data_IF_266205218617
#
_entry.id   IF_266205218617
#
_cell.length_a   1.000
_cell.length_b   1.000
_cell.length_c   1.000
_cell.angle_alpha   90.00
_cell.angle_beta   90.00
_cell.angle_gamma   90.00
#
_symmetry.space_group_name_H-M   'P 1'
#
loop_
_entity.id
_entity.type
_entity.pdbx_description
1 polymer ?
#
# COMPACT_ATOMS: atom_id res chain seq x y z
N UNK A 1 -33.10 -81.29 -24.15
CA UNK A 1 -32.40 -80.81 -23.07
C UNK A 1 -31.10 -79.82 -23.47
N UNK A 2 -31.39 -78.14 -23.86
CA UNK A 2 -30.94 -77.69 -24.50
C UNK A 2 -29.56 -76.64 -23.34
N UNK A 3 -28.39 -76.80 -23.51
CA UNK A 3 -27.63 -75.60 -22.66
C UNK A 3 -27.47 -74.79 -23.07
N UNK A 4 -27.49 -73.35 -22.57
CA UNK A 4 -27.72 -72.02 -22.77
C UNK A 4 -25.95 -71.77 -22.45
N UNK A 5 -25.31 -71.35 -23.28
CA UNK A 5 -24.05 -70.98 -22.86
C UNK A 5 -24.32 -69.04 -22.75
N UNK A 6 -23.81 -69.01 -21.71
CA UNK A 6 -23.90 -66.90 -21.43
C UNK A 6 -22.34 -66.91 -22.13
N UNK A 7 -22.18 -66.08 -22.75
CA UNK A 7 -20.64 -65.48 -22.99
C UNK A 7 -20.83 -63.74 -21.97
N UNK A 8 -19.97 -64.06 -21.37
CA UNK A 8 -19.22 -62.61 -20.63
C UNK A 8 -18.09 -61.74 -21.37
N UNK A 9 -19.18 -60.80 -21.80
CA UNK A 9 -18.21 -59.49 -22.37
C UNK A 9 -17.90 -58.83 -21.41
N UNK A 10 -16.46 -58.97 -21.27
CA UNK A 10 -15.36 -58.46 -20.43
C UNK A 10 -15.04 -57.09 -20.91
N UNK A 11 -15.47 -56.13 -19.95
CA UNK A 11 -15.55 -54.64 -20.83
C UNK A 11 -14.35 -53.89 -20.46
N UNK A 12 -12.95 -53.98 -20.53
CA UNK A 12 -11.85 -53.15 -20.32
C UNK A 12 -11.80 -51.77 -20.60
N UNK A 13 -12.18 -51.25 -19.56
CA UNK A 13 -11.86 -49.92 -19.37
C UNK A 13 -10.72 -49.13 -19.47
N UNK A 14 -10.16 -48.73 -20.48
CA UNK A 14 -9.01 -47.96 -20.58
C UNK A 14 -8.65 -46.91 -20.29
N UNK A 15 -8.49 -46.86 -18.89
CA UNK A 15 -8.28 -45.49 -18.16
C UNK A 15 -7.01 -44.88 -18.91
N UNK A 16 -7.46 -43.79 -19.51
CA UNK A 16 -6.03 -42.82 -20.17
C UNK A 16 -5.68 -42.06 -19.03
N UNK A 17 -4.80 -42.03 -18.45
CA UNK A 17 -3.88 -41.54 -17.49
C UNK A 17 -3.67 -40.17 -18.35
N UNK A 18 -4.29 -38.98 -17.85
CA UNK A 18 -4.07 -37.73 -18.87
C UNK A 18 -2.12 -37.26 -18.19
N UNK A 19 -1.47 -37.18 -19.09
CA UNK A 19 -0.44 -36.81 -19.02
C UNK A 19 0.19 -35.77 -18.18
N UNK A 20 0.38 -35.26 -17.21
CA UNK A 20 0.38 -33.66 -16.63
C UNK A 20 1.45 -33.31 -17.82
N UNK A 21 0.22 -32.13 -18.33
CA UNK A 21 1.32 -30.81 -19.49
C UNK A 21 2.54 -30.29 -18.54
N UNK A 22 3.58 -30.51 -19.50
CA UNK A 22 4.66 -30.05 -19.22
C UNK A 22 4.28 -28.17 -19.00
N UNK A 23 4.75 -28.21 -18.00
CA UNK A 23 4.35 -26.38 -17.60
C UNK A 23 5.15 -25.79 -19.21
N UNK A 24 4.55 -24.97 -19.65
CA UNK A 24 5.09 -24.38 -20.80
C UNK A 24 6.36 -23.21 -20.57
N UNK A 25 7.39 -22.62 -20.84
CA UNK A 25 7.87 -21.32 -20.53
C UNK A 25 6.80 -20.30 -20.84
N UNK A 26 6.93 -19.72 -19.25
CA UNK A 26 6.13 -18.45 -19.62
C UNK A 26 6.66 -17.45 -20.50
N UNK A 27 6.05 -16.92 -21.37
CA UNK A 27 6.47 -15.91 -22.57
C UNK A 27 6.39 -14.57 -21.76
N UNK A 28 7.33 -14.40 -20.94
CA UNK A 28 7.46 -13.10 -20.04
C UNK A 28 7.57 -11.53 -21.03
N UNK A 29 7.96 -11.74 -22.60
CA UNK A 29 7.42 -10.40 -22.69
C UNK A 29 6.35 -9.86 -23.07
N UNK A 30 5.39 -11.18 -23.36
CA UNK A 30 4.13 -11.07 -23.83
C UNK A 30 3.29 -10.70 -22.85
N UNK A 31 3.98 -11.22 -22.01
CA UNK A 31 2.77 -11.18 -20.24
C UNK A 31 3.21 -9.64 -19.70
N UNK A 32 4.83 -8.75 -20.20
CA UNK A 32 4.93 -8.00 -19.45
C UNK A 32 3.83 -6.57 -20.72
N UNK A 33 4.17 -6.63 -21.88
CA UNK A 33 3.14 -6.01 -22.95
C UNK A 33 1.55 -6.45 -22.47
N UNK A 34 1.40 -7.47 -21.93
CA UNK A 34 -0.49 -7.30 -21.71
C UNK A 34 -0.13 -6.43 -20.39
N UNK A 35 0.01 -6.75 -19.59
CA UNK A 35 0.19 -5.79 -18.01
C UNK A 35 0.44 -4.18 -18.40
N UNK A 36 1.27 -3.87 -19.33
CA UNK A 36 1.26 -2.42 -19.64
C UNK A 36 0.32 -2.15 -20.52
N UNK A 37 -0.28 -2.68 -21.24
CA UNK A 37 -1.65 -2.24 -21.74
C UNK A 37 -2.96 -2.35 -21.02
N UNK A 38 -2.99 -3.03 -19.85
CA UNK A 38 -3.52 -3.49 -18.56
C UNK A 38 -4.19 -2.46 -17.56
N UNK A 39 -2.10 -1.70 -17.54
CA UNK A 39 -2.21 -0.92 -16.40
C UNK A 39 -2.80 0.84 -16.83
N UNK A 40 -2.42 0.97 -18.51
CA UNK A 40 -2.89 2.25 -19.56
C UNK A 40 -4.74 1.90 -18.92
N UNK A 41 -5.27 0.86 -19.56
CA UNK A 41 -7.02 0.57 -19.84
C UNK A 41 -7.30 1.08 -17.90
N UNK A 42 -6.62 0.74 -17.06
CA UNK A 42 -6.70 0.81 -15.69
C UNK A 42 -6.61 1.91 -15.26
N UNK A 43 -5.74 2.61 -15.26
CA UNK A 43 -5.54 4.17 -14.92
C UNK A 43 -6.45 5.49 -15.70
N UNK A 44 -7.24 4.78 -16.72
CA UNK A 44 -8.16 5.44 -17.55
C UNK A 44 -9.36 5.39 -16.64
N UNK A 45 -9.75 4.95 -15.73
CA UNK A 45 -10.66 4.82 -15.07
C UNK A 45 -10.68 5.58 -13.91
N UNK A 46 -11.38 6.66 -13.36
CA UNK A 46 -11.51 7.78 -12.49
C UNK A 46 -12.01 6.77 -11.35
N UNK A 47 -11.17 6.64 -10.25
CA UNK A 47 -11.38 6.08 -8.94
C UNK A 47 -10.99 7.43 -8.04
N UNK A 48 -11.15 8.96 -8.10
CA UNK A 48 -10.21 9.48 -7.11
C UNK A 48 -11.50 9.36 -5.79
N UNK A 49 -10.59 9.98 -4.80
CA UNK A 49 -11.59 9.49 -3.56
C UNK A 49 -11.04 10.97 -2.77
N UNK A 50 -12.16 11.52 -2.30
CA UNK A 50 -13.89 11.35 -2.60
C UNK A 50 -14.11 11.49 -4.04
N UNK A 51 -15.36 11.41 -4.37
CA UNK A 51 -16.41 10.27 -3.58
C UNK A 51 -15.13 8.53 -3.81
N UNK A 52 -14.30 7.84 -4.28
CA UNK A 52 -13.89 6.75 -4.31
C UNK A 52 -14.72 5.56 -5.34
N UNK A 53 -15.32 5.96 -6.46
CA UNK A 53 -16.41 5.10 -6.78
C UNK A 53 -15.18 3.79 -7.61
N UNK A 54 -15.42 2.76 -6.91
CA UNK A 54 -14.90 1.26 -7.54
C UNK A 54 -15.14 0.58 -8.43
N UNK A 55 -16.62 0.92 -8.43
CA UNK A 55 -17.64 -0.34 -9.47
C UNK A 55 -17.00 -0.49 -10.90
N UNK A 56 -16.31 0.89 -11.33
CA UNK A 56 -15.38 0.76 -12.64
C UNK A 56 -14.29 0.25 -12.80
N UNK A 57 -13.36 0.11 -11.55
CA UNK A 57 -12.24 -0.63 -11.51
C UNK A 57 -12.45 -1.69 -11.59
N UNK A 58 -13.45 -2.37 -10.75
CA UNK A 58 -13.94 -3.54 -10.20
C UNK A 58 -14.89 -4.12 -11.52
N UNK A 59 -15.83 -3.49 -12.37
CA UNK A 59 -15.93 -4.50 -13.66
C UNK A 59 -14.81 -4.61 -14.76
N UNK A 60 -13.61 -3.83 -14.54
CA UNK A 60 -12.52 -4.03 -15.34
C UNK A 60 -11.83 -5.28 -14.75
N UNK A 61 -11.52 -5.71 -13.41
CA UNK A 61 -11.00 -6.66 -13.06
C UNK A 61 -11.70 -8.12 -13.08
N UNK A 62 -12.65 -8.06 -12.87
CA UNK A 62 -13.50 -9.05 -13.17
C UNK A 62 -14.08 -9.65 -14.83
N UNK A 63 -13.85 -8.42 -15.76
CA UNK A 63 -13.86 -9.22 -16.89
C UNK A 63 -12.91 -9.81 -17.12
N UNK A 64 -11.02 -8.89 -16.76
CA UNK A 64 -10.13 -9.87 -16.94
C UNK A 64 -9.83 -11.48 -16.13
N UNK A 65 -10.74 -11.69 -14.94
CA UNK A 65 -10.39 -12.53 -14.07
C UNK A 65 -11.48 -13.73 -14.70
N UNK A 66 -12.52 -13.35 -15.00
CA UNK A 66 -13.38 -14.23 -15.84
C UNK A 66 -13.67 -14.62 -17.39
N UNK A 67 -12.85 -13.73 -18.22
CA UNK A 67 -11.70 -14.34 -19.56
C UNK A 67 -11.20 -15.04 -19.55
N UNK A 68 -10.31 -15.96 -18.28
CA UNK A 68 -9.17 -16.48 -17.79
C UNK A 68 -10.01 -17.93 -17.03
N UNK A 69 -11.77 -17.50 -16.90
CA UNK A 69 -12.33 -18.63 -16.20
C UNK A 69 -11.85 -18.64 -14.37
N UNK A 70 -11.65 -17.71 -14.21
CA UNK A 70 -11.98 -17.85 -12.72
C UNK A 70 -12.90 -17.09 -12.19
N UNK A 71 -13.60 -17.75 -11.03
CA UNK A 71 -14.81 -16.96 -10.59
C UNK A 71 -14.30 -15.70 -9.94
N UNK A 72 -15.12 -14.49 -9.68
CA UNK A 72 -15.41 -13.59 -9.37
C UNK A 72 -16.10 -13.30 -7.90
N UNK A 73 -16.26 -13.60 -6.75
CA UNK A 73 -16.82 -12.51 -6.07
C UNK A 73 -16.82 -11.21 -5.64
N UNK A 74 -17.76 -10.72 -5.58
CA UNK A 74 -18.33 -9.27 -5.67
C UNK A 74 -18.89 -8.88 -4.01
N UNK A 75 -18.45 -8.04 -4.04
CA UNK A 75 -19.05 -6.90 -2.56
C UNK A 75 -19.10 -5.63 -2.77
N UNK A 76 -19.89 -5.29 -2.08
CA UNK A 76 -20.29 -3.58 -2.16
C UNK A 76 -20.21 -3.30 -0.67
N UNK A 77 -19.45 -2.70 -0.32
CA UNK A 77 -19.60 -2.21 1.48
C UNK A 77 -20.16 -0.83 1.68
N UNK A 78 -20.61 0.08 0.45
CA UNK A 78 -21.37 1.19 0.52
C UNK A 78 -21.92 1.41 -1.21
N UNK A 79 -22.75 2.38 -1.41
CA UNK A 79 -23.22 2.71 -2.93
C UNK A 79 -21.56 3.19 -3.40
N UNK A 80 -21.05 2.42 -4.62
CA UNK A 80 -20.21 2.79 -5.71
C UNK A 80 -18.94 1.91 -4.48
N UNK A 81 -18.52 1.32 -3.39
CA UNK A 81 -17.77 1.35 -2.76
C UNK A 81 -17.12 -0.41 -3.43
N UNK A 82 -17.08 -0.84 -4.49
CA UNK A 82 -16.99 -2.66 -5.31
C UNK A 82 -16.07 -2.84 -4.18
N UNK A 83 -15.88 -4.10 -3.99
CA UNK A 83 -14.62 -5.09 -4.04
C UNK A 83 -14.89 -6.10 -4.80
N UNK A 84 -13.77 -6.94 -5.17
CA UNK A 84 -13.39 -7.76 -6.06
C UNK A 84 -12.04 -9.08 -5.04
N UNK A 85 -13.11 -10.16 -4.98
CA UNK A 85 -12.92 -11.06 -4.26
C UNK A 85 -12.07 -12.22 -5.76
N UNK A 86 -10.77 -12.94 -5.76
CA UNK A 86 -10.95 -14.55 -6.85
C UNK A 86 -9.95 -15.07 -6.09
N UNK A 87 -10.11 -16.12 -5.95
CA UNK A 87 -9.63 -17.08 -5.36
C UNK A 87 -8.84 -18.51 -6.60
N UNK A 88 -7.27 -18.82 -6.50
CA UNK A 88 -7.46 -20.03 -6.96
C UNK A 88 -6.89 -21.01 -5.94
N UNK A 89 -7.84 -22.45 -5.90
CA UNK A 89 -7.87 -22.99 -5.01
C UNK A 89 -6.90 -23.90 -4.98
N UNK A 90 -6.11 -24.30 -3.81
CA UNK A 90 -4.81 -25.44 -3.19
C UNK A 90 -5.45 -26.14 -2.65
N UNK A 91 -4.72 -27.46 -2.03
CA UNK A 91 -4.79 -28.44 -1.34
C UNK A 91 -5.38 -28.31 0.03
N UNK A 92 -5.54 -27.36 0.83
CA UNK A 92 -5.65 -26.91 1.98
C UNK A 92 -4.83 -27.17 2.63
N UNK A 93 -3.21 -27.14 2.70
CA UNK A 93 -2.46 -28.35 3.26
C UNK A 93 -1.92 -26.84 4.78
N UNK A 94 -2.35 -25.43 3.84
CA UNK A 94 -1.68 -24.39 4.31
C UNK A 94 -2.53 -23.38 4.17
N UNK A 95 -2.89 -22.19 4.96
CA UNK A 95 -3.78 -20.54 5.26
C UNK A 95 -3.32 -20.05 3.89
N UNK A 96 -4.18 -19.45 3.53
CA UNK A 96 -3.78 -18.35 1.91
C UNK A 96 -2.94 -17.49 2.08
N UNK A 97 -2.23 -17.23 0.89
CA UNK A 97 -1.67 -15.87 0.26
C UNK A 97 -2.30 -15.00 -0.45
N UNK A 98 -2.60 -14.17 0.65
CA UNK A 98 -3.71 -12.83 -0.28
C UNK A 98 -3.09 -11.43 -1.03
N UNK A 99 -3.18 -11.52 -2.35
CA UNK A 99 -2.36 -10.22 -3.17
C UNK A 99 -4.09 -9.40 -2.60
N UNK A 100 -3.25 -8.11 -2.10
CA UNK A 100 -4.06 -7.20 -1.74
C UNK A 100 -3.40 -5.75 -2.84
N UNK A 101 -4.76 -4.85 -2.68
CA UNK A 101 -4.45 -3.97 -3.86
C UNK A 101 -5.73 -2.58 -3.69
N UNK A 102 -5.92 -1.60 -3.68
CA UNK A 102 -6.79 -0.76 -3.53
C UNK A 102 -6.67 -0.20 -4.81
N UNK A 103 -7.83 0.06 -4.70
CA UNK A 103 -8.65 0.65 -6.45
C UNK A 103 -9.01 2.13 -6.84
N UNK A 104 -9.02 2.26 -5.73
CA UNK A 104 -8.94 4.12 -5.40
C UNK A 104 -7.61 5.16 -5.61
N UNK A 105 -7.70 6.10 -5.62
CA UNK A 105 -6.73 7.14 -6.09
C UNK A 105 -6.99 8.56 -4.81
N UNK A 106 -5.67 9.05 -4.76
CA UNK A 106 -5.79 10.54 -4.16
C UNK A 106 -6.31 11.34 -5.61
N UNK A 107 -7.56 12.59 -5.83
CA UNK A 107 -8.11 13.58 -6.46
C UNK A 107 -6.30 14.29 -7.77
N UNK A 108 -6.87 14.27 -8.59
CA UNK A 108 -5.90 15.38 -9.47
C UNK A 108 -6.48 16.35 -9.52
N UNK A 109 -6.09 17.30 -10.41
CA UNK A 109 -5.96 18.92 -10.71
C UNK A 109 -5.57 18.62 -12.41
N UNK A 110 -6.14 18.18 -13.34
CA UNK A 110 -5.86 18.16 -14.66
C UNK A 110 -5.01 19.16 -15.55
N UNK A 111 -5.35 20.65 -14.29
CA UNK A 111 -4.37 21.81 -15.16
C UNK A 111 -3.06 21.73 -14.89
N UNK A 112 -2.78 20.73 -13.62
CA UNK A 112 -1.05 20.69 -13.59
C UNK A 112 -0.10 19.86 -13.97
N UNK A 113 -1.24 18.70 -14.56
CA UNK A 113 -0.60 17.66 -15.55
C UNK A 113 0.10 17.74 -16.95
N UNK A 114 0.94 17.26 -17.28
CA UNK A 114 1.94 17.38 -18.70
C UNK A 114 0.78 16.69 -20.00
N UNK A 115 0.29 15.68 -19.00
CA UNK A 115 -0.75 14.96 -19.85
C UNK A 115 -2.41 14.86 -18.79
N UNK A 116 -3.50 14.71 -19.44
CA UNK A 116 -4.30 14.24 -18.37
C UNK A 116 -4.63 13.29 -17.64
N UNK A 117 -4.54 13.35 -15.82
CA UNK A 117 -4.33 12.40 -15.28
C UNK A 117 -4.42 11.04 -15.08
N UNK A 118 -5.72 10.82 -16.12
CA UNK A 118 -6.66 9.36 -16.50
C UNK A 118 -6.45 9.04 -17.87
N UNK A 119 -5.59 9.44 -18.68
CA UNK A 119 -5.10 9.31 -20.06
C UNK A 119 -4.48 7.60 -20.07
N UNK A 120 -3.82 7.29 -19.19
CA UNK A 120 -3.02 6.52 -19.35
C UNK A 120 -2.08 6.05 -20.43
N UNK A 121 -1.55 7.48 -21.04
CA UNK A 121 -0.89 7.83 -21.91
C UNK A 121 0.87 6.51 -21.75
N UNK A 122 1.13 6.15 -22.39
CA UNK A 122 2.39 5.58 -22.53
C UNK A 122 3.68 6.68 -23.43
N UNK A 123 4.34 7.33 -22.76
CA UNK A 123 5.12 8.16 -23.12
C UNK A 123 6.64 8.22 -21.92
N UNK A 124 7.83 8.77 -22.58
CA UNK A 124 9.36 8.15 -22.50
C UNK A 124 9.27 7.02 -21.55
N UNK A 125 8.65 5.84 -22.09
CA UNK A 125 8.64 4.38 -21.06
C UNK A 125 7.93 4.17 -20.13
N UNK A 126 7.08 5.01 -19.63
CA UNK A 126 6.45 5.29 -18.39
C UNK A 126 4.78 5.11 -18.96
N UNK A 127 4.05 4.67 -17.99
CA UNK A 127 2.77 4.82 -18.43
C UNK A 127 2.22 6.02 -17.14
N UNK A 128 2.07 7.13 -17.55
CA UNK A 128 1.53 8.46 -16.96
C UNK A 128 0.16 8.32 -16.55
N UNK A 129 0.04 8.59 -15.08
CA UNK A 129 -1.81 8.80 -14.66
C UNK A 129 -1.59 8.76 -13.48
N UNK A 130 -2.38 9.69 -12.44
CA UNK A 130 -3.04 9.15 -11.38
C UNK A 130 -3.16 7.88 -11.13
N UNK A 131 -2.53 6.72 -9.43
CA UNK A 131 -2.47 5.55 -9.38
C UNK A 131 -1.97 4.90 -10.36
N UNK A 132 -0.83 5.26 -10.97
CA UNK A 132 -0.05 4.25 -12.06
C UNK A 132 0.83 3.93 -11.31
N UNK A 133 1.58 4.52 -9.85
CA UNK A 133 2.45 3.70 -8.80
C UNK A 133 1.56 3.49 -7.82
N UNK A 134 0.88 4.37 -7.00
CA UNK A 134 -0.24 4.08 -6.22
C UNK A 134 -1.13 4.28 -6.67
N UNK A 135 -1.99 2.52 -6.00
CA UNK A 135 -1.32 1.68 -6.54
C UNK A 135 -1.89 0.63 -7.67
N UNK A 136 -2.05 1.11 -9.15
CA UNK A 136 -2.71 -0.07 -9.59
C UNK A 136 -1.69 -0.52 -10.41
N UNK A 137 -0.08 0.33 -10.88
CA UNK A 137 0.52 -0.38 -11.10
C UNK A 137 1.00 -1.78 -10.54
N UNK A 138 0.83 -2.00 -9.28
CA UNK A 138 1.07 -3.06 -8.11
C UNK A 138 -0.27 -3.91 -8.48
N UNK A 139 -1.35 -3.22 -8.50
CA UNK A 139 -2.64 -4.01 -8.64
C UNK A 139 -2.52 -5.11 -10.01
N UNK A 140 -2.00 -4.55 -11.14
CA UNK A 140 -2.01 -5.22 -12.24
C UNK A 140 -0.92 -6.39 -12.34
N UNK A 141 0.71 -5.89 -11.37
CA UNK A 141 1.86 -7.07 -11.28
C UNK A 141 0.95 -8.18 -10.84
N UNK A 142 0.18 -8.06 -9.24
CA UNK A 142 -0.37 -8.70 -9.08
C UNK A 142 -1.53 -9.69 -9.66
N UNK A 143 -2.39 -9.13 -10.55
CA UNK A 143 -3.01 -9.67 -11.37
C UNK A 143 -2.72 -10.75 -12.40
N UNK A 144 -1.58 -10.19 -12.67
CA UNK A 144 -0.63 -11.18 -14.44
C UNK A 144 0.34 -12.22 -13.12
N UNK A 145 0.73 -11.77 -11.93
CA UNK A 145 1.18 -13.09 -11.53
C UNK A 145 0.47 -14.09 -11.10
N UNK A 146 -0.57 -13.73 -10.71
CA UNK A 146 -2.26 -14.78 -10.18
C UNK A 146 -2.81 -15.39 -11.32
N UNK A 147 -3.04 -14.58 -12.67
CA UNK A 147 -3.21 -14.99 -13.82
C UNK A 147 -2.16 -16.41 -14.57
N UNK A 148 -0.84 -15.53 -14.47
CA UNK A 148 0.55 -16.47 -15.02
C UNK A 148 0.09 -17.97 -14.01
N UNK A 149 -0.24 -17.81 -12.20
CA UNK A 149 -0.47 -19.31 -12.22
C UNK A 149 -1.28 -19.61 -12.54
N UNK A 150 -2.37 -19.54 -12.73
CA UNK A 150 -3.62 -20.04 -12.97
C UNK A 150 -3.00 -20.67 -14.91
N UNK A 151 -2.76 -19.49 -15.90
CA UNK A 151 -2.36 -19.97 -16.81
C UNK A 151 -1.50 -21.75 -16.81
N UNK A 152 -0.10 -21.25 -15.84
CA UNK A 152 -0.08 -22.74 -15.67
C UNK A 152 -0.13 -24.27 -14.74
N UNK A 153 -1.22 -23.54 -14.56
CA UNK A 153 -2.05 -24.88 -13.91
C UNK A 153 -1.39 -25.61 -12.94
N UNK A 154 -0.52 -25.20 -12.45
CA UNK A 154 0.14 -25.29 -10.89
C UNK A 154 -0.35 -25.83 -9.59
N UNK A 155 -0.49 -26.93 -9.64
CA UNK A 155 -0.72 -27.58 -8.52
C UNK A 155 -0.42 -26.61 -7.29
N UNK A 156 -1.13 -26.38 -6.13
CA UNK A 156 -0.93 -25.70 -4.76
C UNK A 156 -1.42 -25.96 -3.55
N UNK A 157 0.02 -25.68 -3.05
CA UNK A 157 -0.58 -26.52 -1.32
C UNK A 157 -1.77 -25.44 -0.62
N UNK A 158 -1.82 -24.28 -0.85
CA UNK A 158 -2.72 -23.36 -0.18
C UNK A 158 -3.59 -22.59 -1.44
N UNK A 159 -4.53 -22.28 -0.78
CA UNK A 159 -5.16 -20.93 -1.89
C UNK A 159 -4.18 -19.62 -1.94
N UNK A 160 -4.24 -19.56 -3.52
CA UNK A 160 -3.67 -17.75 -3.77
C UNK A 160 -4.90 -17.02 -3.61
N UNK A 161 -5.13 -16.01 -3.43
CA UNK A 161 -6.27 -15.17 -3.44
C UNK A 161 -5.96 -13.10 -3.60
N UNK A 162 -6.85 -13.03 -4.98
CA UNK A 162 -6.71 -11.30 -5.05
C UNK A 162 -7.85 -10.87 -5.18
N UNK A 163 -7.26 -10.35 -3.71
CA UNK A 163 -8.74 -9.03 -3.50
C UNK A 163 -8.47 -7.55 -3.83
N UNK A 164 -9.13 -6.78 -4.63
CA UNK A 164 -9.11 -5.30 -4.91
C UNK A 164 -10.23 -4.52 -4.11
N UNK A 165 -9.66 -3.75 -2.60
CA UNK A 165 -10.64 -2.61 -1.81
C UNK A 165 -10.42 -1.30 -2.35
N UNK A 166 -12.00 -1.04 -1.97
CA UNK A 166 -12.06 0.78 -2.04
C UNK A 166 -11.19 1.19 -0.98
N UNK A 167 -11.04 2.93 -0.59
CA UNK A 167 -11.22 3.44 0.39
C UNK A 167 -9.58 3.80 0.92
N UNK A 168 -8.78 3.30 0.97
CA UNK A 168 -7.44 3.12 1.36
C UNK A 168 -6.87 4.40 1.55
N UNK A 169 -6.92 5.33 0.42
CA UNK A 169 -6.79 6.48 0.24
C UNK A 169 -6.84 7.78 1.57
N UNK A 170 -8.28 7.26 1.89
CA UNK A 170 -9.14 8.04 3.58
C UNK A 170 -8.81 7.11 4.62
N UNK A 171 -8.08 5.90 4.64
CA UNK A 171 -8.24 5.17 5.81
C UNK A 171 -8.75 3.91 5.79
N UNK A 172 -8.85 3.16 4.77
CA UNK A 172 -9.48 2.17 4.55
C UNK A 172 -10.37 1.15 4.99
N UNK A 173 -11.66 2.05 6.08
CA UNK A 173 -12.57 1.98 6.38
C UNK A 173 -13.99 0.84 5.45
N UNK A 174 -14.07 1.54 4.08
CA UNK A 174 -15.34 0.91 3.51
C UNK A 174 -13.94 -0.69 2.73
N UNK A 175 -12.89 -0.18 3.10
CA UNK A 175 -12.33 -1.70 2.38
C UNK A 175 -11.41 -2.47 2.67
N UNK A 176 -10.12 -2.63 3.14
CA UNK A 176 -9.63 -3.83 4.05
C UNK A 176 -10.54 -3.94 5.34
N UNK A 177 -10.91 -2.96 6.06
CA UNK A 177 -10.83 -3.08 7.30
C UNK A 177 -12.68 -3.85 7.21
N UNK A 178 -13.53 -3.21 6.20
CA UNK A 178 -14.89 -4.21 6.23
C UNK A 178 -14.79 -5.54 5.92
N UNK A 179 -13.72 -6.01 5.18
CA UNK A 179 -13.74 -6.97 4.75
C UNK A 179 -13.35 -8.29 6.06
N UNK A 180 -12.19 -7.53 6.89
CA UNK A 180 -11.68 -7.47 7.99
C UNK A 180 -12.93 -8.11 8.77
N UNK A 181 -13.66 -7.46 8.92
CA UNK A 181 -14.85 -7.39 10.12
C UNK A 181 -15.71 -8.19 9.45
N UNK A 182 -16.32 -8.03 8.07
CA UNK A 182 -17.58 -8.83 7.87
C UNK A 182 -16.85 -10.38 7.23
N UNK A 183 -15.55 -10.91 6.87
CA UNK A 183 -15.41 -11.49 5.89
C UNK A 183 -14.17 -12.48 6.05
N UNK A 184 -14.12 -12.23 7.58
CA UNK A 184 -12.57 -12.83 7.95
C UNK A 184 -11.92 -14.20 7.89
N UNK A 185 -13.34 -14.67 8.05
CA UNK A 185 -13.03 -16.46 7.98
C UNK A 185 -13.07 -16.42 6.72
N UNK A 186 -13.56 -16.15 5.46
CA UNK A 186 -13.66 -16.32 4.47
C UNK A 186 -12.56 -16.11 3.40
N UNK A 187 -11.32 -15.30 4.03
CA UNK A 187 -10.08 -15.09 3.64
C UNK A 187 -9.01 -15.89 4.69
N UNK A 188 -9.30 -15.72 6.19
CA UNK A 188 -8.04 -16.32 6.94
C UNK A 188 -6.75 -16.64 6.50
N UNK A 189 -6.12 -15.42 5.99
CA UNK A 189 -4.47 -15.43 5.53
C UNK A 189 -3.92 -15.63 6.13
N UNK A 190 -2.91 -16.51 5.68
CA UNK A 190 -1.58 -16.60 6.47
C UNK A 190 -0.34 -15.50 6.23
N UNK A 191 -0.52 -15.11 5.01
CA UNK A 191 -0.25 -13.78 4.80
C UNK A 191 -0.81 -12.90 3.36
N UNK A 192 -0.20 -11.92 3.28
CA UNK A 192 -0.76 -10.11 2.81
C UNK A 192 0.38 -10.03 1.79
N UNK A 193 0.13 -9.87 0.41
CA UNK A 193 1.42 -9.05 -0.20
C UNK A 193 0.44 -8.12 -0.75
N UNK A 194 0.91 -6.73 -0.74
CA UNK A 194 0.20 -5.58 -0.48
C UNK A 194 1.90 -4.73 -0.69
N UNK A 195 1.03 -2.91 -1.23
CA UNK A 195 1.92 -2.41 -1.49
C UNK A 195 3.26 -1.81 -0.42
N UNK A 196 3.88 -0.52 -0.45
CA UNK A 196 4.60 0.04 -0.04
C UNK A 196 6.25 -0.35 0.60
N UNK A 197 6.44 -1.39 -0.35
CA UNK A 197 8.30 -1.50 -0.44
C UNK A 197 8.45 -1.20 -2.17
N UNK A 198 9.55 -1.32 -2.54
CA UNK A 198 10.09 -1.31 -3.72
C UNK A 198 11.58 -1.35 -3.96
N UNK A 199 12.27 -1.74 -5.18
CA UNK A 199 13.41 -0.86 -5.86
C UNK A 199 14.47 0.28 -5.79
N UNK A 200 15.21 0.64 -5.16
CA UNK A 200 15.85 2.40 -5.78
C UNK A 200 17.81 1.82 -6.13
N UNK A 201 17.61 2.73 -6.96
CA UNK A 201 19.39 3.13 -6.73
C UNK A 201 19.84 4.37 -5.93
N UNK A 202 19.04 5.13 -5.67
CA UNK A 202 18.98 7.14 -4.99
C UNK A 202 18.63 6.89 -3.96
N UNK A 203 17.79 6.07 -3.25
CA UNK A 203 16.67 6.25 -2.45
C UNK A 203 16.98 6.13 -0.93
N UNK A 204 17.56 4.46 -0.87
CA UNK A 204 18.39 4.21 0.57
C UNK A 204 19.43 3.92 0.63
N UNK A 205 20.11 3.73 -0.43
CA UNK A 205 21.45 3.71 -0.14
C UNK A 205 22.22 4.22 -1.61
N UNK A 206 23.35 5.29 -1.40
CA UNK A 206 23.87 6.03 -2.54
C UNK A 206 24.56 4.93 -3.28
N UNK A 207 24.19 4.70 -4.75
CA UNK A 207 24.65 4.10 -6.13
C UNK A 207 24.67 2.28 -6.01
N UNK A 208 23.24 1.91 -4.83
CA UNK A 208 23.17 0.44 -4.58
C UNK A 208 22.30 -0.16 -4.77
N UNK A 209 21.74 -0.73 -5.67
CA UNK A 209 20.51 -0.74 -6.08
C UNK A 209 19.71 -2.00 -4.41
N UNK A 210 19.13 -1.18 -4.03
CA UNK A 210 18.40 -1.79 -2.89
C UNK A 210 16.86 -2.24 -2.79
N UNK A 211 16.21 -2.98 -2.51
CA UNK A 211 15.20 -3.68 -2.56
C UNK A 211 14.22 -3.43 -0.82
N UNK A 212 13.87 -2.51 -0.81
CA UNK A 212 13.16 -2.45 0.75
C UNK A 212 11.75 -3.32 0.33
N UNK A 213 11.55 -4.59 1.33
CA UNK A 213 10.30 -4.87 1.50
C UNK A 213 9.60 -4.24 2.78
N UNK A 214 8.73 -3.91 2.94
CA UNK A 214 7.73 -3.27 3.92
C UNK A 214 7.48 -4.46 4.60
N UNK A 215 7.61 -4.10 6.19
CA UNK A 215 7.09 -5.48 7.17
C UNK A 215 6.67 -4.52 8.31
N UNK A 216 6.39 -3.06 8.07
CA UNK A 216 6.09 -2.33 9.45
C UNK A 216 5.71 -0.89 8.64
N UNK A 217 4.63 -0.08 8.89
CA UNK A 217 4.56 0.80 8.89
C UNK A 217 4.59 2.04 9.98
N UNK A 218 4.44 3.58 10.30
CA UNK A 218 4.07 3.70 11.08
C UNK A 218 2.98 4.77 11.47
N UNK A 219 2.70 4.65 13.02
CA UNK A 219 1.58 5.02 13.35
C UNK A 219 0.70 6.54 13.16
N UNK A 220 -0.38 6.41 12.56
CA UNK A 220 -0.65 7.75 12.61
C UNK A 220 -1.35 8.36 13.21
N UNK A 221 -1.20 9.38 13.90
CA UNK A 221 -1.59 10.54 14.95
C UNK A 221 -1.84 11.48 14.90
N UNK A 222 -2.95 12.07 14.45
CA UNK A 222 -3.38 13.60 14.37
C UNK A 222 -3.64 14.48 15.21
N UNK A 223 -3.59 15.43 15.55
CA UNK A 223 -3.78 17.14 16.63
C UNK A 223 -4.45 17.57 16.18
N UNK A 224 -5.24 18.12 17.09
CA UNK A 224 -5.51 19.87 16.67
C UNK A 224 -5.19 20.34 18.11
N UNK A 225 -4.78 21.02 17.49
CA UNK A 225 -4.38 22.28 18.91
C UNK A 225 -4.93 23.38 18.66
N UNK A 226 -5.73 23.83 19.92
CA UNK A 226 -6.47 25.00 19.77
C UNK A 226 -6.19 25.92 20.95
N UNK A 227 -6.02 26.97 20.34
CA UNK A 227 -5.80 28.31 21.73
C UNK A 227 -6.93 29.27 21.53
N UNK A 228 -7.51 29.39 22.80
CA UNK A 228 -8.83 30.62 22.83
C UNK A 228 -8.22 31.60 23.62
N UNK A 229 -8.98 32.55 23.64
CA UNK A 229 -8.97 34.14 23.46
C UNK A 229 -10.10 34.86 23.73
N UNK A 230 -9.67 36.08 24.01
CA UNK A 230 -10.62 37.58 23.75
C UNK A 230 -10.61 38.33 22.54
N UNK A 231 -11.95 38.19 21.23
CA UNK A 231 -11.64 38.69 20.72
C UNK A 231 -11.94 40.20 20.79
N UNK A 232 -11.03 40.73 19.73
CA UNK A 232 -10.85 42.44 19.82
C UNK A 232 -10.95 43.45 18.62
N UNK A 233 -10.77 44.59 18.80
CA UNK A 233 -10.55 45.16 18.09
C UNK A 233 -8.50 45.18 17.61
N UNK A 234 -8.16 45.50 16.31
CA UNK A 234 -6.77 44.96 16.12
C UNK A 234 -5.91 46.16 16.52
N UNK A 235 -6.80 47.46 16.92
CA UNK A 235 -6.14 48.79 16.99
C UNK A 235 -5.63 48.12 18.62
N UNK A 236 -6.16 48.00 19.61
CA UNK A 236 -6.04 47.24 21.00
C UNK A 236 -5.55 46.14 21.53
N UNK A 237 -4.43 45.98 21.04
CA UNK A 237 -3.62 44.57 21.31
C UNK A 237 -3.43 43.83 22.78
N UNK A 238 -3.70 43.26 23.33
CA UNK A 238 -3.85 42.23 24.44
C UNK A 238 -3.28 40.88 24.22
N UNK A 239 -2.98 40.63 25.87
CA UNK A 239 -1.76 39.34 25.94
C UNK A 239 -3.37 38.20 26.28
N UNK A 240 -4.10 38.36 25.90
CA UNK A 240 -5.20 37.00 25.54
C UNK A 240 -5.20 37.32 24.38
N UNK A 241 -4.87 37.54 22.77
CA UNK A 241 -4.53 37.24 21.88
C UNK A 241 -4.31 35.86 21.08
N UNK A 242 -5.72 34.94 20.83
CA UNK A 242 -5.21 33.33 20.74
C UNK A 242 -4.49 33.41 19.41
N UNK A 243 -3.93 34.12 18.50
CA UNK A 243 -3.12 34.22 17.67
C UNK A 243 -1.94 34.11 17.99
N UNK A 244 -1.21 34.87 18.59
CA UNK A 244 -0.22 35.39 19.28
C UNK A 244 0.23 34.29 20.15
N UNK A 245 -0.47 33.56 21.02
CA UNK A 245 -0.54 32.35 21.75
C UNK A 245 -0.02 31.13 21.37
N UNK A 246 -0.49 30.63 19.89
CA UNK A 246 -1.01 30.00 19.24
C UNK A 246 0.80 29.99 18.26
N UNK A 247 1.00 30.97 17.95
CA UNK A 247 1.93 30.65 16.97
C UNK A 247 3.17 31.05 17.96
N UNK A 248 3.64 31.67 19.10
CA UNK A 248 4.40 31.46 20.10
C UNK A 248 4.58 29.84 20.62
N UNK A 249 3.60 28.96 20.75
CA UNK A 249 3.61 27.45 21.12
C UNK A 249 4.16 27.30 19.61
N UNK A 250 3.72 26.90 18.66
CA UNK A 250 4.07 26.41 17.68
C UNK A 250 5.47 26.78 17.12
N UNK A 251 6.22 27.56 17.83
CA UNK A 251 7.48 28.25 17.10
C UNK A 251 8.32 27.44 17.91
N UNK A 252 7.71 27.18 19.19
CA UNK A 252 8.79 26.54 20.31
C UNK A 252 8.79 25.00 19.80
N UNK A 253 7.35 24.38 19.51
CA UNK A 253 7.29 23.37 19.08
C UNK A 253 8.30 22.48 17.96
N UNK A 254 8.19 23.69 16.85
CA UNK A 254 8.75 23.74 15.38
C UNK A 254 10.69 23.75 16.00
N UNK A 255 11.04 23.83 16.86
CA UNK A 255 12.06 24.58 16.82
C UNK A 255 13.40 23.56 16.82
N UNK A 256 13.15 22.83 17.21
CA UNK A 256 14.27 21.51 17.23
C UNK A 256 13.01 20.03 16.68
N UNK A 257 14.41 19.12 15.93
CA UNK A 257 13.08 17.76 15.40
C UNK A 257 12.80 16.96 16.95
N UNK A 258 11.87 16.11 16.31
CA UNK A 258 11.58 15.63 17.58
C UNK A 258 12.66 14.44 17.65
N UNK A 259 11.85 14.07 18.98
CA UNK A 259 13.26 12.94 19.59
C UNK A 259 13.23 11.45 18.43
N UNK A 260 14.58 10.78 18.12
CA UNK A 260 15.04 9.95 17.82
C UNK A 260 14.43 8.78 18.27
N UNK A 261 14.04 7.63 17.87
CA UNK A 261 14.56 6.30 18.38
C UNK A 261 15.70 5.72 17.61
N UNK A 262 16.29 4.74 17.74
CA UNK A 262 16.53 3.40 17.04
C UNK A 262 15.50 2.68 16.23
N UNK A 263 15.59 2.58 15.12
CA UNK A 263 14.76 1.09 14.40
C UNK A 263 15.01 0.14 14.04
N UNK A 264 15.20 -0.91 14.55
CA UNK A 264 15.49 -2.14 14.32
C UNK A 264 15.73 -2.80 13.29
N UNK A 265 14.17 -2.35 12.71
CA UNK A 265 14.09 -2.77 11.26
C UNK A 265 15.15 -2.56 10.52
N UNK A 266 15.81 -1.13 10.28
CA UNK A 266 16.72 -1.33 9.32
C UNK A 266 17.86 -1.07 9.62
N UNK A 267 18.44 -2.02 10.82
CA UNK A 267 19.89 -2.51 10.77
C UNK A 267 19.85 -3.78 9.61
N UNK A 268 19.33 -4.29 9.38
CA UNK A 268 19.92 -5.30 8.22
C UNK A 268 20.18 -4.18 6.86
N UNK A 269 19.33 -3.16 6.75
CA UNK A 269 19.40 -2.58 5.88
C UNK A 269 20.66 -1.47 5.73
N UNK A 270 20.90 -1.17 6.98
CA UNK A 270 22.54 -0.53 7.68
C UNK A 270 23.74 -1.76 7.45
N UNK A 271 23.47 -2.87 7.60
CA UNK A 271 24.45 -3.70 7.56
C UNK A 271 24.81 -4.34 6.04
N UNK A 272 23.57 -4.36 5.00
CA UNK A 272 24.03 -5.13 3.92
C UNK A 272 24.28 -3.81 3.25
N UNK A 273 23.63 -2.33 2.94
CA UNK A 273 23.72 -1.45 2.17
C UNK A 273 24.98 -0.64 2.66
N UNK A 274 25.51 -0.51 3.86
CA UNK A 274 26.55 0.22 4.72
C UNK A 274 26.22 2.05 4.39
N UNK A 275 26.49 2.36 4.10
CA UNK A 275 26.17 4.39 4.00
C UNK A 275 24.14 4.56 3.82
N UNK A 276 23.39 4.88 3.97
CA UNK A 276 22.35 4.80 3.72
C UNK A 276 22.24 6.47 3.35
N UNK A 277 21.78 6.43 2.14
CA UNK A 277 21.18 8.39 2.16
C UNK A 277 20.60 8.56 2.64
N UNK A 278 20.86 10.12 2.39
CA UNK A 278 20.32 11.66 3.12
C UNK A 278 19.38 12.39 2.27
N UNK A 279 18.47 12.10 2.29
CA UNK A 279 17.08 12.58 1.57
C UNK A 279 15.98 12.61 2.81
N UNK A 280 14.67 13.23 2.65
CA UNK A 280 13.67 13.47 2.90
C UNK A 280 12.63 11.94 3.76
N UNK A 281 12.84 11.07 2.36
CA UNK A 281 12.39 9.58 2.85
C UNK A 281 12.96 8.61 3.57
N UNK A 282 14.35 8.71 3.70
CA UNK A 282 15.46 7.84 4.74
C UNK A 282 15.17 8.46 6.15
N UNK A 283 14.91 10.17 5.86
CA UNK A 283 14.55 10.91 7.00
C UNK A 283 13.24 10.71 8.05
N UNK A 284 12.57 10.05 7.27
CA UNK A 284 11.13 9.77 7.48
C UNK A 284 11.20 8.49 8.19
N UNK A 285 11.38 7.32 7.53
CA UNK A 285 11.51 6.26 7.94
C UNK A 285 12.67 5.90 9.08
N UNK A 286 13.04 6.80 9.53
CA UNK A 286 14.54 6.60 10.77
C UNK A 286 13.84 7.38 11.76
N UNK A 287 13.03 8.50 11.52
CA UNK A 287 12.57 9.02 12.87
C UNK A 287 10.98 8.79 12.92
N UNK A 288 10.61 9.35 14.17
CA UNK A 288 8.47 9.68 14.24
C UNK A 288 9.31 11.29 13.94
N UNK A 289 7.84 11.64 13.12
CA UNK A 289 7.70 13.02 12.26
C UNK A 289 6.33 13.57 12.73
N UNK A 290 6.85 14.72 12.82
CA UNK A 290 5.66 16.20 12.97
C UNK A 290 5.45 17.02 11.78
N UNK A 291 4.48 17.00 11.59
CA UNK A 291 4.24 18.41 10.59
C UNK A 291 2.99 19.18 10.81
N UNK A 292 3.39 20.58 10.71
CA UNK A 292 2.35 21.17 10.74
C UNK A 292 0.93 21.70 9.30
N UNK A 293 0.01 21.18 9.50
CA UNK A 293 -0.17 20.85 8.13
C UNK A 293 -1.80 21.73 8.17
N UNK A 294 -2.28 22.47 9.02
CA UNK A 294 -3.25 23.26 8.58
C UNK A 294 -2.81 24.59 9.68
N UNK A 295 -3.28 25.95 9.59
CA UNK A 295 -3.21 26.78 10.50
C UNK A 295 -4.29 27.75 9.97
N UNK A 296 -5.65 27.82 11.05
CA UNK A 296 -6.64 28.40 10.86
C UNK A 296 -6.95 29.23 12.18
N UNK A 297 -7.53 30.44 11.69
CA UNK A 297 -7.72 31.71 12.62
C UNK A 297 -8.26 32.47 11.83
N UNK A 298 -8.72 33.64 12.61
CA UNK A 298 -9.84 35.23 12.15
C UNK A 298 -10.92 34.76 11.84
N UNK A 299 -11.82 36.13 11.54
CA UNK A 299 -12.99 36.54 11.66
C UNK A 299 -13.89 36.80 10.53
N UNK A 300 -14.95 36.21 10.06
CA UNK A 300 -15.95 36.40 8.87
C UNK A 300 -14.78 35.53 7.61
N UNK A 301 -15.46 35.66 6.14
CA UNK A 301 -15.26 34.57 5.22
C UNK A 301 -14.70 36.02 3.96
N UNK A 302 -13.81 36.56 3.51
CA UNK A 302 -12.84 36.63 4.23
C UNK A 302 -12.53 36.98 5.38
N UNK A 303 -11.34 36.62 5.93
CA UNK A 303 -11.11 36.78 7.49
C UNK A 303 -11.13 39.00 7.20
N UNK A 304 -11.79 39.56 8.62
CA UNK A 304 -11.30 40.72 9.07
C UNK A 304 -9.85 40.68 9.42
N UNK A 305 -9.66 42.00 8.30
CA UNK A 305 -7.76 42.16 9.47
C UNK A 305 -7.66 43.02 10.20
N UNK A 306 -8.48 43.66 10.68
CA UNK A 306 -8.70 44.61 12.21
C UNK A 306 -9.73 44.09 13.43
N UNK A 307 -9.45 42.76 13.13
CA UNK A 307 -10.31 41.78 14.25
C UNK A 307 -9.37 41.05 15.06
N UNK A 308 -9.19 40.46 16.25
CA UNK A 308 -8.71 39.78 16.75
C UNK A 308 -9.87 38.89 17.34
N UNK A 309 -9.68 37.38 16.37
CA UNK A 309 -10.42 36.30 16.98
C UNK A 309 -10.38 36.03 18.20
N UNK A 310 -11.34 35.01 18.62
CA UNK A 310 -11.25 34.42 20.02
C UNK A 310 -11.15 32.74 19.98
N UNK A 311 -10.26 32.44 18.59
CA UNK A 311 -10.53 30.87 18.60
C UNK A 311 -9.26 31.04 17.37
N UNK A 312 -7.60 30.31 17.60
CA UNK A 312 -6.78 29.87 16.70
C UNK A 312 -6.36 28.41 16.50
N UNK A 313 -6.50 27.64 15.56
CA UNK A 313 -6.71 26.55 15.67
C UNK A 313 -5.05 26.25 14.75
N UNK A 314 -4.77 24.89 15.27
CA UNK A 314 -3.40 24.15 13.92
C UNK A 314 -3.93 22.84 14.13
N UNK A 315 -3.79 21.70 13.08
CA UNK A 315 -3.60 20.54 12.95
C UNK A 315 -1.96 20.09 12.59
N UNK A 316 -1.64 19.22 13.39
CA UNK A 316 -0.31 18.71 13.33
C UNK A 316 -0.60 17.11 12.95
N UNK A 317 0.13 16.40 11.80
CA UNK A 317 0.24 15.16 11.31
C UNK A 317 1.40 14.58 11.89
N UNK A 318 1.19 13.80 13.00
CA UNK A 318 2.48 13.23 13.59
C UNK A 318 2.57 11.37 12.97
N UNK A 319 3.67 10.80 12.43
CA UNK A 319 3.82 9.65 12.18
C UNK A 319 5.12 9.21 13.29
N UNK A 320 4.82 8.15 14.09
CA UNK A 320 4.98 7.31 15.09
C UNK A 320 5.96 6.31 14.85
N UNK A 321 7.16 5.88 15.14
CA UNK A 321 7.82 4.79 14.87
C UNK A 321 7.31 3.49 15.63
N UNK A 322 7.06 2.12 15.45
CA UNK A 322 7.29 1.27 16.34
C UNK A 322 8.04 1.18 17.45
N UNK A 323 7.15 1.56 18.81
CA UNK A 323 7.83 1.63 20.47
C UNK A 323 7.66 3.31 20.67
N UNK A 324 7.19 3.43 19.99
CA UNK A 324 6.59 5.25 20.41
C UNK A 324 5.40 5.30 20.89
N UNK A 325 4.89 5.45 22.19
CA UNK A 325 3.63 5.12 22.26
C UNK A 325 2.88 6.93 22.41
N UNK A 326 1.86 6.79 22.10
CA UNK A 326 0.41 8.03 22.25
C UNK A 326 0.88 8.97 23.09
N UNK A 327 1.01 8.22 24.21
CA UNK A 327 1.48 8.81 25.94
C UNK A 327 2.53 9.29 25.43
N UNK A 328 3.88 8.67 25.42
CA UNK A 328 5.10 9.70 25.64
C UNK A 328 5.54 10.51 24.22
N UNK A 329 4.54 10.47 23.21
CA UNK A 329 4.78 11.40 22.26
C UNK A 329 4.07 12.53 22.46
N UNK A 330 2.44 12.94 22.83
CA UNK A 330 1.42 13.53 23.72
C UNK A 330 2.79 14.58 25.10
N UNK A 331 2.91 13.85 25.63
CA UNK A 331 3.77 14.11 26.52
C UNK A 331 5.10 15.26 26.34
N UNK A 332 5.50 14.86 25.25
CA UNK A 332 6.74 15.62 24.20
C UNK A 332 6.08 16.70 23.91
N UNK A 333 4.84 16.45 23.03
CA UNK A 333 4.30 17.88 22.55
C UNK A 333 3.82 18.79 22.85
N UNK A 334 3.37 18.47 24.46
CA UNK A 334 2.71 19.45 25.30
C UNK A 334 3.90 19.99 26.08
N UNK A 335 4.96 19.04 26.50
CA UNK A 335 6.16 19.77 27.01
C UNK A 335 6.57 21.02 26.37
N UNK A 336 7.21 20.78 24.72
CA UNK A 336 7.25 21.95 23.82
C UNK A 336 6.11 22.80 23.65
N UNK A 337 5.27 23.21 23.53
CA UNK A 337 3.85 23.62 23.24
C UNK A 337 4.74 24.97 24.32
N UNK A 338 4.75 23.74 25.53
CA UNK A 338 4.72 25.08 26.77
C UNK A 338 4.12 25.91 27.32
N UNK A 339 2.76 25.76 27.15
CA UNK A 339 1.33 26.49 27.64
C UNK A 339 0.14 25.36 27.85
N UNK A 340 0.34 25.87 29.02
CA UNK A 340 -0.77 24.43 29.53
C UNK A 340 -2.75 24.91 28.77
N UNK A 341 -2.51 25.72 28.85
CA UNK A 341 -4.17 26.31 28.58
C UNK A 341 -4.70 25.91 26.92
N UNK A 342 -3.54 25.85 26.45
CA UNK A 342 -3.66 24.69 24.93
C UNK A 342 -4.54 23.94 25.10
N UNK A 343 -5.59 23.90 24.26
CA UNK A 343 -6.38 22.44 24.15
C UNK A 343 -5.77 21.41 23.00
N UNK A 344 -5.16 20.36 23.16
CA UNK A 344 -4.81 19.36 22.28
C UNK A 344 -5.60 18.27 22.17
N UNK A 345 -6.85 17.64 20.96
CA UNK A 345 -7.66 17.12 20.50
C UNK A 345 -6.78 15.71 19.63
N UNK A 346 -7.21 14.72 20.09
CA UNK A 346 -6.90 13.70 19.02
C UNK A 346 -7.79 13.48 18.12
N UNK A 347 -7.21 13.65 16.56
CA UNK A 347 -8.24 14.38 15.14
C UNK A 347 -8.76 12.60 14.81
N UNK A 348 -7.50 11.26 14.42
CA UNK A 348 -7.20 10.85 14.36
C UNK A 348 -6.58 9.94 15.19
N UNK A 349 -6.29 8.61 15.14
CA UNK A 349 -5.27 7.44 16.01
C UNK A 349 -5.44 6.24 15.25
N UNK A 350 -4.68 5.68 14.18
CA UNK A 350 -4.61 4.73 13.84
C UNK A 350 -4.63 3.35 14.67
N UNK A 351 -4.22 1.71 14.35
CA UNK A 351 -3.80 0.95 15.22
C UNK A 351 -2.64 1.25 15.35
N UNK A 352 -1.89 0.43 16.65
CA UNK A 352 -0.37 -0.20 17.19
C UNK A 352 0.33 -0.44 15.90
N UNK A 353 1.36 -0.23 15.27
CA UNK A 353 1.85 -0.72 14.02
C UNK A 353 2.44 -1.61 14.72
N UNK A 354 1.97 -3.37 13.95
CA UNK A 354 3.03 -4.26 14.42
C UNK A 354 3.99 -4.73 13.60
N UNK A 355 5.18 -5.14 14.04
CA UNK A 355 6.18 -5.37 12.90
C UNK A 355 5.70 -7.09 12.57
N UNK A 356 5.77 -7.19 10.87
CA UNK A 356 5.78 -8.66 10.85
C UNK A 356 7.54 -9.21 10.62
N UNK A 357 7.45 -10.38 11.03
CA UNK A 357 9.09 -11.33 10.97
C UNK A 357 9.40 -11.29 9.62
N UNK A 358 10.80 -11.18 9.13
CA UNK A 358 11.29 -11.60 7.97
C UNK A 358 11.72 -12.85 8.15
N UNK A 359 11.59 -13.73 9.01
CA UNK A 359 11.95 -15.19 8.90
C UNK A 359 10.49 -15.91 8.69
N UNK A 360 10.09 -15.76 7.61
CA UNK A 360 8.90 -16.46 6.67
C UNK A 360 9.94 -17.19 5.73
N UNK A 361 8.92 -18.44 5.21
CA UNK A 361 8.45 -18.76 3.85
C UNK A 361 8.63 -17.27 2.82
N UNK A 362 7.30 -16.76 3.02
CA UNK A 362 6.93 -16.01 1.64
C UNK A 362 8.16 -14.88 1.44
N UNK A 363 8.86 -14.09 2.55
CA UNK A 363 9.59 -13.63 2.69
C UNK A 363 11.20 -13.65 1.98
N UNK A 364 11.54 -14.76 2.64
CA UNK A 364 12.74 -15.45 1.62
C UNK A 364 12.61 -15.45 0.17
N UNK A 365 11.24 -16.39 -0.14
CA UNK A 365 11.01 -16.46 -1.51
C UNK A 365 10.99 -15.43 -2.41
N UNK A 366 10.37 -14.21 -1.82
CA UNK A 366 10.43 -12.70 -2.39
C UNK A 366 12.07 -12.51 -2.53
N UNK A 367 12.58 -12.85 -1.70
CA UNK A 367 14.29 -12.75 -1.44
C UNK A 367 14.94 -13.33 -2.39
N UNK A 368 14.72 -14.30 -2.61
CA UNK A 368 15.60 -15.27 -3.52
C UNK A 368 14.91 -14.62 -4.99
N UNK A 369 13.81 -14.57 -5.30
CA UNK A 369 13.13 -14.13 -6.50
C UNK A 369 14.12 -12.47 -7.05
N UNK A 370 13.77 -11.87 -6.31
CA UNK A 370 14.44 -10.71 -6.11
C UNK A 370 15.94 -10.30 -7.05
N UNK A 371 16.99 -11.72 -5.80
CA UNK A 371 17.67 -11.42 -6.08
C UNK A 371 18.41 -12.32 -7.84
N UNK A 372 17.46 -13.00 -7.91
CA UNK A 372 17.60 -13.81 -9.54
C UNK A 372 17.71 -12.95 -10.32
N UNK A 373 16.33 -11.87 -10.59
CA UNK A 373 16.13 -11.15 -11.66
C UNK A 373 17.23 -10.01 -11.30
N UNK A 374 17.85 -9.12 -10.44
CA UNK A 374 18.84 -8.12 -10.21
C UNK A 374 19.97 -8.71 -9.30
N UNK A 375 20.70 -9.71 -9.62
CA UNK A 375 21.86 -10.32 -8.41
C UNK A 375 22.67 -9.19 -8.39
N UNK A 376 23.46 -9.36 -7.31
CA UNK A 376 23.87 -8.14 -6.51
C UNK A 376 23.16 -7.18 -5.65
N UNK A 377 21.63 -6.87 -5.63
CA UNK A 377 20.92 -6.07 -5.38
C UNK A 377 21.15 -6.31 -3.77
N UNK A 378 20.73 -5.38 -2.83
CA UNK A 378 20.66 -5.46 -2.15
C UNK A 378 19.36 -5.83 -1.38
N UNK A 379 18.86 -6.71 -0.39
CA UNK A 379 17.11 -6.91 -0.04
C UNK A 379 17.04 -6.80 1.17
N UNK A 380 16.38 -6.16 1.76
CA UNK A 380 16.26 -5.66 3.20
C UNK A 380 14.57 -5.44 3.69
N UNK A 381 14.12 -5.86 5.18
CA UNK A 381 13.21 -5.06 5.80
C UNK A 381 13.49 -3.33 5.67
N UNK A 382 12.02 -3.00 5.88
CA UNK A 382 11.88 -1.64 5.52
C UNK A 382 10.45 -1.55 6.72
N UNK A 383 10.41 0.30 7.12
CA UNK A 383 9.05 0.12 7.18
C UNK A 383 8.64 1.44 6.32
N UNK A 384 7.56 1.44 5.95
CA UNK A 384 7.19 2.75 5.57
C UNK A 384 6.68 3.97 6.26
N UNK A 385 6.88 5.06 5.86
CA UNK A 385 6.38 6.68 6.80
C UNK A 385 4.97 6.20 6.12
N UNK A 386 3.96 6.10 5.65
CA UNK A 386 2.59 5.93 5.43
C UNK A 386 2.05 5.01 6.04
N UNK A 387 0.44 4.80 6.01
CA UNK A 387 -0.30 4.08 5.99
C UNK A 387 -0.77 3.29 4.90
N UNK A 388 -0.73 1.83 5.08
CA UNK A 388 -1.45 0.70 4.42
C UNK A 388 -2.60 -0.19 4.27
N UNK A 389 -3.54 -0.66 3.63
CA UNK A 389 -4.19 -1.49 4.27
C UNK A 389 -3.68 -2.85 4.85
N UNK A 390 -2.17 -3.28 4.70
CA UNK A 390 -1.77 -3.93 5.77
C UNK A 390 -1.95 -3.48 7.48
N UNK A 391 -1.97 -2.61 7.48
CA UNK A 391 -2.65 -1.92 9.41
C UNK A 391 -3.50 -2.96 9.98
N UNK A 392 -4.62 -3.57 8.69
CA UNK A 392 -5.68 -3.88 9.24
C UNK A 392 -5.61 -5.73 9.31
N UNK A 393 -4.22 -6.05 8.60
CA UNK A 393 -4.78 -7.61 8.94
C UNK A 393 -2.61 -8.00 9.79
N UNK A 394 -2.36 -7.13 10.15
CA UNK A 394 -1.02 -7.18 10.92
C UNK A 394 -1.38 -7.77 12.72
N UNK A 395 -2.02 -6.90 12.91
CA UNK A 395 -3.02 -6.53 14.44
C UNK A 395 -3.84 -7.91 14.92
N UNK A 396 -3.93 -8.71 13.56
CA UNK A 396 -5.07 -10.05 13.58
C UNK A 396 -3.32 -11.15 13.15
N UNK A 397 -1.81 -10.76 13.45
CA UNK A 397 -1.20 -11.72 13.33
C UNK A 397 -0.69 -12.35 12.13
N UNK A 398 -1.43 -11.77 11.18
CA UNK A 398 -1.27 -11.84 9.55
C UNK A 398 0.00 -11.30 9.17
N UNK A 399 1.02 -11.57 8.55
CA UNK A 399 2.35 -11.59 8.02
C UNK A 399 2.14 -11.07 6.93
N UNK A 400 2.31 -9.56 7.18
CA UNK A 400 1.82 -8.94 5.56
C UNK A 400 3.21 -8.36 5.26
N UNK A 401 3.51 -8.07 4.00
CA UNK A 401 4.79 -7.74 3.18
C UNK A 401 4.22 -7.07 2.26
N UNK A 402 5.08 -5.25 2.12
CA UNK A 402 4.26 -4.82 0.81
C UNK A 402 5.33 -4.60 -0.06
N UNK A 403 5.45 -4.68 -0.95
CA UNK A 403 6.57 -4.96 -2.01
C UNK A 403 5.44 -4.72 -3.23
N UNK A 404 6.44 -3.72 -4.37
CA UNK A 404 6.11 -3.67 -5.83
C UNK A 404 8.02 -3.50 -6.19
N UNK A 405 7.85 -4.69 -6.59
CA UNK A 405 9.13 -5.50 -7.16
C UNK A 405 9.73 -4.58 -8.85
N UNK A 406 9.55 -3.25 -8.59
CA UNK A 406 10.17 -2.13 -9.61
C UNK A 406 11.04 -1.25 -8.81
N UNK A 407 11.82 -1.08 -9.75
CA UNK A 407 13.43 0.04 -9.59
C UNK A 407 12.55 1.27 -9.64
N UNK A 408 12.41 2.61 -8.70
CA UNK A 408 12.03 3.28 -8.92
C UNK A 408 13.27 4.35 -8.33
N UNK A 409 13.10 5.12 -9.56
CA UNK A 409 13.70 6.69 -8.99
C UNK A 409 13.22 7.31 -7.41
N UNK A 410 14.51 8.28 -6.95
CA UNK A 410 14.06 8.50 -6.30
C UNK A 410 12.70 9.89 -6.46
N UNK A 411 12.65 10.37 -7.90
CA UNK A 411 11.66 11.10 -8.74
C UNK A 411 10.74 10.13 -8.71
N UNK A 412 10.29 9.46 -9.50
CA UNK A 412 9.26 8.26 -9.67
C UNK A 412 8.49 8.16 -7.85
N UNK A 413 9.62 7.31 -7.05
CA UNK A 413 8.92 7.73 -6.03
C UNK A 413 8.62 8.70 -5.21
N UNK A 414 8.97 10.14 -5.15
CA UNK A 414 8.42 11.22 -5.13
C UNK A 414 7.07 12.20 -6.32
N UNK A 415 6.57 11.27 -7.00
CA UNK A 415 5.70 11.53 -7.78
C UNK A 415 4.37 10.93 -7.38
N UNK A 416 4.56 9.96 -6.18
CA UNK A 416 3.32 9.78 -5.31
C UNK A 416 1.93 10.54 -5.02
N UNK A 417 0.93 10.66 -5.34
CA UNK A 417 0.31 11.59 -4.82
C UNK A 417 0.51 13.46 -5.58
N UNK A 418 1.88 13.19 -6.10
CA UNK A 418 2.09 14.17 -7.52
C UNK A 418 1.63 14.45 -8.55
N UNK A 419 2.23 15.67 -9.41
CA UNK A 419 1.49 15.73 -10.87
C UNK A 419 1.59 15.09 -11.47
N UNK A 420 3.39 14.39 -11.59
CA UNK A 420 3.59 13.91 -12.40
C UNK A 420 3.68 12.66 -12.18
N UNK A 421 2.88 11.62 -11.66
CA UNK A 421 2.99 10.29 -11.28
C UNK A 421 2.79 9.35 -12.43
N UNK A 422 4.13 8.23 -12.65
CA UNK A 422 4.53 7.60 -13.95
C UNK A 422 4.79 6.41 -13.05
N UNK A 423 4.41 5.04 -13.94
CA UNK A 423 5.22 4.26 -13.79
C UNK A 423 6.33 3.56 -15.00
N UNK A 424 7.49 3.12 -14.61
CA UNK A 424 8.10 2.59 -15.76
C UNK A 424 7.83 1.37 -15.98
N UNK A 425 7.15 1.38 -17.56
CA UNK A 425 6.71 0.40 -18.22
C UNK A 425 7.65 -0.84 -18.22
N UNK A 426 8.97 -0.62 -18.71
CA UNK A 426 9.99 -1.52 -18.65
C UNK A 426 10.10 -2.49 -17.21
N UNK A 427 9.74 -2.04 -16.20
CA UNK A 427 9.92 -2.94 -15.03
C UNK A 427 9.03 -3.59 -14.81
N UNK A 428 7.28 -3.71 -15.75
CA UNK A 428 6.25 -4.22 -15.44
C UNK A 428 6.83 -6.25 -15.47
N UNK A 429 7.69 -6.37 -16.24
CA UNK A 429 7.52 -7.85 -16.52
C UNK A 429 8.56 -8.52 -15.72
N UNK A 430 9.94 -7.65 -14.69
CA UNK A 430 10.21 -8.32 -13.56
C UNK A 430 9.37 -8.07 -12.38
N UNK A 431 8.58 -7.25 -12.61
CA UNK A 431 7.94 -6.54 -11.07
C UNK A 431 6.83 -8.76 -10.76
N UNK A 432 6.19 -8.55 -12.25
CA UNK A 432 5.53 -9.76 -12.37
C UNK A 432 6.06 -11.43 -12.28
N UNK A 433 7.37 -11.12 -12.75
CA UNK A 433 7.49 -12.12 -12.55
C UNK A 433 8.54 -12.73 -11.27
N UNK A 434 8.67 -11.77 -10.65
CA UNK A 434 8.94 -11.79 -9.05
C UNK A 434 8.12 -12.31 -8.46
N UNK A 435 7.08 -11.61 -7.97
CA UNK A 435 5.88 -12.38 -7.55
C UNK A 435 5.33 -13.25 -8.26
N UNK A 436 5.57 -13.82 -9.09
CA UNK A 436 5.10 -15.39 -9.42
C UNK A 436 5.83 -16.64 -9.27
N UNK A 437 7.07 -16.12 -9.06
CA UNK A 437 8.34 -17.28 -8.67
C UNK A 437 8.06 -17.17 -7.15
N UNK A 438 8.01 -16.10 -6.54
CA UNK A 438 7.60 -16.22 -4.97
C UNK A 438 6.32 -16.64 -4.40
N UNK A 439 5.46 -16.68 -5.38
CA UNK A 439 4.05 -17.34 -4.99
C UNK A 439 4.48 -18.43 -5.51
N UNK A 440 4.90 -19.34 -6.57
CA UNK A 440 4.74 -20.68 -6.70
C UNK A 440 6.05 -21.49 -5.67
N UNK A 441 7.06 -20.68 -5.47
CA UNK A 441 7.82 -21.52 -3.91
C UNK A 441 6.83 -21.88 -2.85
N UNK A 442 6.12 -20.02 -2.64
CA UNK A 442 5.26 -20.42 -1.24
C UNK A 442 4.41 -21.28 -1.30
N UNK A 443 3.35 -21.18 -2.56
CA UNK A 443 2.06 -21.74 -2.55
C UNK A 443 2.34 -23.16 -3.53
N UNK A 444 3.05 -23.31 -4.39
CA UNK A 444 3.16 -24.28 -5.21
C UNK A 444 3.27 -26.09 -4.55
N UNK A 445 3.05 -26.93 -4.63
CA UNK A 445 3.37 -28.17 -4.11
C UNK A 445 4.88 -28.55 -4.47
N UNK A 446 5.39 -28.56 -2.97
CA UNK A 446 6.83 -29.36 -3.53
C UNK A 446 7.18 -31.17 -3.80
#
# INVERSE_FOLDING_TARGET
MGKRWRRLALVLSVGMAAEPLAAQDVDWARTADEAVRALQEYVRIDTSNPPGRTTGAADFLTRRLEAEGVAVTRYESAPGKAIVLARLKGAGRAKPILLLHHMDVVPADPSRWKTDPFSGALEDGHVWGRGSVDMKGTGIAHLLAFLTLKRQGMPLDRDVVLMAVPDEEIGGELGAAWMMEHHYAELDPEYVLDEGGFGSRDLFADGKLVYGISVAEKKMLWLRVTAEGVAGHGSQPHDKNPNDRLVKALARLLAEPMPGAPVAILDTLRKEAGTLARNKYMNAIQNSTLSLTTLRSGVGEPPKVNVIPSIAQATLDCRLLPGVTRDSWLAEVKRRLADPELKIEIVYESEEPTVTTQDTPLYRALQAAILRSDPGAVVAPILVPYGTDSNKFRPRGVKSYGITPVVYSAEIAASMHGDAERFPAGEMGKAIRVLYEALRETAGTR
#
